data_IF_199386724495
#
_entry.id   IF_199386724495
#
_cell.length_a   1.000
_cell.length_b   1.000
_cell.length_c   1.000
_cell.angle_alpha   90.00
_cell.angle_beta   90.00
_cell.angle_gamma   90.00
#
_symmetry.space_group_name_H-M   'P 1'
#
loop_
_entity.id
_entity.type
_entity.pdbx_description
1 polymer ?
#
# COMPACT_ATOMS: atom_id res chain seq x y z
N UNK A 1 75.22 16.84 0.37
CA UNK A 1 74.01 15.83 -0.13
C UNK A 1 72.67 16.35 1.24
N UNK A 2 71.56 16.54 0.97
CA UNK A 2 70.60 17.05 2.00
C UNK A 2 69.44 16.51 2.24
N UNK A 3 69.22 16.29 3.63
CA UNK A 3 68.04 15.69 4.22
C UNK A 3 66.66 15.75 3.68
N UNK A 4 66.10 14.97 3.40
CA UNK A 4 64.77 15.00 3.07
C UNK A 4 63.73 15.05 4.71
N UNK A 5 62.78 16.02 5.01
CA UNK A 5 62.05 16.24 6.25
C UNK A 5 60.80 15.53 5.50
N UNK A 6 60.58 14.26 6.35
CA UNK A 6 59.37 13.82 6.44
C UNK A 6 58.40 14.59 7.43
N UNK A 7 57.10 14.65 6.99
CA UNK A 7 55.72 15.37 7.10
C UNK A 7 54.86 14.59 8.31
N UNK A 8 54.61 14.84 9.60
CA UNK A 8 53.84 14.53 10.26
C UNK A 8 52.64 14.54 9.85
N UNK A 9 51.67 13.08 10.21
CA UNK A 9 50.17 13.67 9.91
C UNK A 9 49.61 13.77 10.75
N UNK A 10 48.94 15.00 10.83
CA UNK A 10 47.96 15.71 11.17
C UNK A 10 46.92 14.98 12.44
N UNK A 11 46.80 15.03 13.47
CA UNK A 11 46.06 14.17 14.69
C UNK A 11 44.51 14.85 14.83
N UNK A 12 43.44 13.91 13.92
CA UNK A 12 42.48 14.02 14.29
C UNK A 12 42.09 13.33 15.14
N UNK A 13 41.42 14.63 16.79
CA UNK A 13 40.44 14.29 17.48
C UNK A 13 39.68 13.86 17.23
N UNK A 14 39.79 12.78 17.76
CA UNK A 14 38.28 11.42 17.43
C UNK A 14 36.96 12.40 18.40
N UNK A 15 36.13 13.02 18.55
CA UNK A 15 35.04 13.16 19.77
C UNK A 15 34.60 11.16 20.11
N UNK A 16 35.24 10.50 20.94
CA UNK A 16 34.74 9.50 21.82
C UNK A 16 33.21 9.87 22.49
N UNK A 17 32.44 9.17 22.27
CA UNK A 17 30.98 9.65 22.93
C UNK A 17 30.91 7.97 23.56
N UNK A 18 31.56 7.53 24.23
CA UNK A 18 32.01 6.64 25.18
C UNK A 18 31.51 6.47 26.67
N UNK A 19 29.75 6.83 26.47
CA UNK A 19 29.44 7.00 28.05
C UNK A 19 30.04 5.61 28.91
N UNK A 20 30.65 6.11 30.01
CA UNK A 20 31.31 5.31 31.09
C UNK A 20 30.08 4.75 31.98
N UNK A 21 29.68 3.84 31.64
CA UNK A 21 28.49 3.17 32.90
C UNK A 21 29.15 2.42 33.85
N UNK A 22 29.15 3.42 34.97
CA UNK A 22 29.49 3.30 36.35
C UNK A 22 28.61 2.13 37.03
N UNK A 23 29.32 1.03 36.99
CA UNK A 23 28.73 -0.36 38.07
C UNK A 23 28.26 -0.16 39.11
N UNK A 24 29.19 0.97 40.13
CA UNK A 24 28.94 1.04 41.11
C UNK A 24 27.49 1.41 41.65
N UNK A 25 26.78 0.68 42.61
CA UNK A 25 25.16 1.55 43.01
C UNK A 25 25.21 2.23 44.16
N UNK A 26 25.97 3.00 44.60
CA UNK A 26 25.20 3.65 45.70
C UNK A 26 24.03 5.00 45.34
N UNK A 27 22.94 5.20 45.93
CA UNK A 27 22.32 5.79 45.58
C UNK A 27 22.64 7.00 46.18
N UNK A 28 22.76 8.46 45.56
CA UNK A 28 22.49 9.63 45.85
C UNK A 28 21.30 10.06 46.46
N UNK A 29 21.35 10.44 47.40
CA UNK A 29 19.50 11.24 48.00
C UNK A 29 19.06 12.25 46.97
N UNK A 30 18.57 12.57 47.02
CA UNK A 30 17.21 13.18 45.92
C UNK A 30 17.60 14.77 46.17
N UNK A 31 18.92 15.30 45.77
CA UNK A 31 18.56 16.52 45.83
C UNK A 31 19.20 17.17 44.98
N UNK A 32 20.73 17.19 44.44
CA UNK A 32 21.56 18.40 43.65
C UNK A 32 21.42 17.35 42.25
N UNK A 33 20.63 17.27 41.55
CA UNK A 33 20.72 17.38 40.14
C UNK A 33 20.59 18.89 39.54
N UNK A 34 21.33 19.46 40.33
CA UNK A 34 21.25 21.71 39.49
C UNK A 34 21.73 20.88 37.71
N UNK A 35 21.30 22.16 37.04
CA UNK A 35 22.07 22.13 35.56
C UNK A 35 22.87 23.09 35.35
N UNK A 36 23.79 22.99 35.40
CA UNK A 36 24.93 24.47 35.42
C UNK A 36 24.61 25.35 33.81
N UNK A 37 23.73 25.07 33.19
CA UNK A 37 23.06 25.94 32.26
C UNK A 37 22.12 26.62 32.47
N UNK A 38 21.22 26.35 33.37
CA UNK A 38 20.09 26.69 33.92
C UNK A 38 19.78 27.17 35.03
N UNK A 39 20.28 28.61 35.60
CA UNK A 39 20.07 28.86 36.72
C UNK A 39 18.89 29.16 37.45
N UNK A 40 19.41 29.06 38.92
CA UNK A 40 18.33 28.44 39.81
C UNK A 40 16.59 28.70 39.90
N UNK A 41 16.35 27.91 38.99
CA UNK A 41 14.59 27.74 38.51
C UNK A 41 14.71 26.79 39.76
N UNK A 42 13.70 27.49 40.74
CA UNK A 42 12.60 27.13 41.65
C UNK A 42 11.19 27.07 41.15
N UNK A 43 10.79 25.45 40.49
CA UNK A 43 9.40 25.61 40.14
C UNK A 43 8.24 25.98 41.69
N UNK A 44 7.30 27.24 41.09
CA UNK A 44 6.28 27.38 42.48
C UNK A 44 5.64 25.87 42.82
N UNK A 45 5.68 26.16 43.84
CA UNK A 45 4.63 24.72 44.70
C UNK A 45 3.37 24.20 44.08
N UNK A 46 3.28 23.57 43.80
CA UNK A 46 1.44 23.11 42.85
C UNK A 46 0.67 23.26 43.84
N UNK A 47 -0.38 24.30 43.54
CA UNK A 47 -1.42 24.75 44.43
C UNK A 47 -2.74 23.41 44.48
N UNK A 48 -3.19 23.62 45.63
CA UNK A 48 -4.07 22.59 45.99
C UNK A 48 -5.08 22.47 44.80
N UNK A 49 -5.38 21.51 44.42
CA UNK A 49 -6.55 21.61 42.87
C UNK A 49 -7.73 21.40 43.33
N UNK A 50 -8.48 22.01 42.74
CA UNK A 50 -9.61 22.41 43.38
C UNK A 50 -10.37 21.14 43.04
N UNK A 51 -11.28 21.06 44.14
CA UNK A 51 -12.35 19.70 44.01
C UNK A 51 -13.46 19.94 42.54
N UNK A 52 -13.28 19.04 41.76
CA UNK A 52 -14.61 19.08 40.96
C UNK A 52 -14.99 17.95 41.18
N UNK A 53 -16.52 18.84 40.77
CA UNK A 53 -17.69 17.94 41.14
C UNK A 53 -17.93 16.96 40.02
N UNK A 54 -18.73 15.79 40.29
CA UNK A 54 -19.00 14.76 39.40
C UNK A 54 -19.55 15.10 37.87
N UNK A 55 -18.92 15.48 36.68
CA UNK A 55 -20.12 16.08 35.41
C UNK A 55 -21.15 14.83 35.13
N UNK A 56 -21.86 15.55 34.84
CA UNK A 56 -23.09 14.89 34.86
C UNK A 56 -23.45 14.22 33.28
N UNK A 57 -23.98 13.29 32.87
CA UNK A 57 -24.13 12.19 32.14
C UNK A 57 -24.63 12.50 30.28
N UNK A 58 -23.70 13.54 29.85
CA UNK A 58 -25.00 13.40 28.40
C UNK A 58 -25.24 12.08 27.59
N UNK A 59 -26.45 12.06 27.88
CA UNK A 59 -26.47 10.82 26.85
C UNK A 59 -26.04 10.58 25.23
N UNK A 60 -25.02 9.67 24.99
CA UNK A 60 -25.58 9.58 23.63
C UNK A 60 -26.45 10.10 22.37
N UNK A 61 -26.05 10.73 21.43
CA UNK A 61 -27.14 10.43 20.58
C UNK A 61 -26.89 9.39 19.19
N UNK A 62 -28.51 9.21 19.31
CA UNK A 62 -28.57 8.31 17.69
C UNK A 62 -27.69 8.77 16.41
N UNK A 63 -26.99 7.59 16.02
CA UNK A 63 -26.88 7.96 14.31
C UNK A 63 -27.90 7.46 13.30
N UNK A 64 -28.68 8.80 13.26
CA UNK A 64 -29.81 8.23 12.29
C UNK A 64 -28.47 7.36 10.81
N UNK A 65 -29.19 6.39 10.71
CA UNK A 65 -28.19 5.66 9.36
C UNK A 65 -29.18 5.71 8.09
N UNK A 66 -29.17 6.78 7.49
CA UNK A 66 -29.78 6.42 5.57
C UNK A 66 -29.24 5.82 4.82
N UNK A 67 -30.01 4.96 4.42
CA UNK A 67 -28.90 4.23 3.42
C UNK A 67 -28.93 5.11 1.85
N UNK A 68 -28.16 4.82 1.03
CA UNK A 68 -28.01 5.85 -0.41
C UNK A 68 -28.89 5.29 -1.35
N UNK A 69 -29.85 6.10 -2.00
CA UNK A 69 -30.70 5.91 -3.24
C UNK A 69 -29.74 4.86 -4.27
N UNK A 70 -31.19 3.96 -4.99
CA UNK A 70 -30.92 3.33 -5.91
C UNK A 70 -30.40 3.75 -7.47
N UNK A 71 -29.61 3.24 -8.23
CA UNK A 71 -29.67 3.85 -9.35
C UNK A 71 -30.87 3.68 -10.19
N UNK A 72 -31.02 4.40 -10.94
CA UNK A 72 -32.29 4.70 -11.92
C UNK A 72 -32.45 3.75 -13.25
N UNK A 73 -33.15 3.61 -13.68
CA UNK A 73 -33.37 2.54 -15.03
C UNK A 73 -32.69 3.25 -16.20
N UNK A 74 -32.15 1.86 -16.66
CA UNK A 74 -31.58 2.46 -18.13
C UNK A 74 -33.43 2.98 -18.92
N UNK A 75 -33.11 3.53 -19.93
CA UNK A 75 -34.17 4.17 -20.40
C UNK A 75 -34.23 3.19 -21.67
N UNK A 76 -35.69 3.31 -22.31
CA UNK A 76 -35.71 2.35 -23.95
C UNK A 76 -34.87 3.96 -24.71
N UNK A 77 -35.25 2.70 -25.88
CA UNK A 77 -34.45 3.60 -27.06
C UNK A 77 -35.42 2.91 -27.90
N UNK A 78 -36.02 3.31 -29.02
CA UNK A 78 -37.21 3.30 -29.63
C UNK A 78 -35.88 3.51 -31.24
N UNK A 79 -35.96 2.19 -32.16
CA UNK A 79 -35.79 2.20 -33.33
C UNK A 79 -35.98 3.95 -34.53
N UNK A 80 -34.82 3.84 -35.51
CA UNK A 80 -35.62 3.23 -36.95
C UNK A 80 -34.26 2.73 -37.74
N UNK A 81 -34.74 2.77 -39.02
CA UNK A 81 -33.95 2.35 -40.16
C UNK A 81 -33.87 3.11 -41.04
N UNK A 82 -32.51 2.73 -41.51
CA UNK A 82 -32.06 2.84 -42.74
C UNK A 82 -31.22 2.07 -44.25
N UNK A 83 -31.39 1.48 -45.16
CA UNK A 83 -30.54 0.93 -45.95
C UNK A 83 -30.10 2.05 -47.35
N UNK A 84 -29.25 1.78 -48.35
CA UNK A 84 -29.09 0.84 -49.17
C UNK A 84 -27.34 0.44 -49.08
N UNK A 85 -26.79 -0.59 -50.21
CA UNK A 85 -27.24 -1.11 -51.28
C UNK A 85 -25.86 -1.84 -51.96
N UNK A 86 -26.35 -2.19 -53.11
CA UNK A 86 -24.75 -2.94 -54.07
C UNK A 86 -24.76 -4.62 -53.73
N UNK A 87 -25.72 -5.88 -54.25
CA UNK A 87 -25.06 -6.76 -54.89
C UNK A 87 -23.74 -7.37 -55.13
N UNK A 88 -23.88 -8.54 -55.47
CA UNK A 88 -24.63 -9.23 -56.85
C UNK A 88 -24.47 -10.83 -56.38
N UNK A 89 -25.19 -11.34 -57.47
CA UNK A 89 -24.92 -12.92 -57.72
C UNK A 89 -25.16 -14.35 -56.76
N UNK A 90 -26.20 -14.45 -56.72
CA UNK A 90 -26.43 -16.02 -56.99
C UNK A 90 -25.76 -17.11 -57.65
N UNK A 91 -25.99 -18.28 -56.77
CA UNK A 91 -25.91 -19.78 -57.01
C UNK A 91 -25.34 -20.09 -56.26
N UNK A 92 -26.77 -21.31 -55.20
CA UNK A 92 -26.84 -22.10 -54.43
C UNK A 92 -25.40 -23.08 -54.06
N UNK A 93 -25.96 -22.83 -52.33
CA UNK A 93 -25.36 -24.34 -51.31
C UNK A 93 -26.43 -24.18 -50.89
N UNK A 94 -26.69 -25.22 -50.72
CA UNK A 94 -27.82 -25.83 -49.39
C UNK A 94 -27.83 -25.79 -48.19
N UNK A 95 -28.13 -24.48 -47.92
CA UNK A 95 -27.86 -24.08 -46.16
C UNK A 95 -28.69 -25.08 -45.26
N UNK A 96 -28.72 -26.50 -45.14
CA UNK A 96 -29.88 -27.38 -44.08
C UNK A 96 -30.06 -26.34 -43.11
N UNK A 97 -30.77 -25.53 -42.56
CA UNK A 97 -31.03 -24.54 -41.74
C UNK A 97 -32.11 -26.13 -40.86
N UNK A 98 -31.65 -26.48 -39.54
CA UNK A 98 -32.19 -27.29 -38.69
C UNK A 98 -33.89 -27.04 -38.02
N UNK A 99 -34.19 -25.99 -38.57
CA UNK A 99 -35.73 -25.67 -38.45
C UNK A 99 -36.67 -24.83 -39.48
N UNK A 100 -37.66 -25.92 -39.86
CA UNK A 100 -38.38 -25.51 -40.68
C UNK A 100 -39.85 -25.50 -40.75
N UNK A 101 -40.75 -24.05 -40.63
CA UNK A 101 -41.50 -23.55 -39.98
C UNK A 101 -42.98 -24.28 -40.13
N UNK A 102 -42.31 -25.51 -40.79
CA UNK A 102 -43.86 -26.07 -41.35
C UNK A 102 -44.04 -27.34 -41.01
N UNK A 103 -42.87 -27.84 -40.05
CA UNK A 103 -43.21 -29.30 -39.33
C UNK A 103 -43.65 -29.50 -38.08
N UNK A 104 -45.31 -29.10 -38.02
CA UNK A 104 -45.89 -29.29 -36.93
C UNK A 104 -46.19 -30.81 -35.78
N UNK A 105 -44.78 -31.77 -36.29
CA UNK A 105 -44.92 -33.20 -35.85
C UNK A 105 -44.02 -33.20 -34.37
N UNK A 106 -43.33 -32.36 -33.91
CA UNK A 106 -42.48 -32.19 -32.74
C UNK A 106 -42.87 -30.85 -31.59
N UNK A 107 -43.55 -31.46 -30.36
CA UNK A 107 -43.80 -30.78 -29.30
C UNK A 107 -42.60 -29.79 -29.15
N UNK A 108 -42.85 -28.23 -29.31
CA UNK A 108 -42.02 -27.14 -29.08
C UNK A 108 -42.20 -27.09 -28.26
N UNK A 109 -41.46 -27.90 -26.91
CA UNK A 109 -40.96 -27.19 -25.45
C UNK A 109 -39.65 -26.47 -25.73
N UNK A 110 -39.84 -25.51 -25.89
CA UNK A 110 -38.18 -24.41 -25.93
C UNK A 110 -38.03 -23.84 -24.71
N UNK A 111 -37.59 -25.17 -24.03
CA UNK A 111 -37.24 -23.81 -22.53
C UNK A 111 -35.88 -23.51 -22.37
N UNK A 112 -36.56 -21.86 -22.29
CA UNK A 112 -35.80 -20.88 -22.42
C UNK A 112 -34.39 -21.29 -21.71
N UNK A 113 -34.70 -21.84 -20.30
CA UNK A 113 -33.49 -21.96 -19.31
C UNK A 113 -32.65 -23.12 -19.84
N UNK A 114 -32.78 -24.01 -21.05
CA UNK A 114 -32.13 -24.94 -21.80
C UNK A 114 -31.29 -24.56 -22.10
N UNK A 115 -32.01 -23.24 -23.69
CA UNK A 115 -30.83 -22.39 -24.31
C UNK A 115 -29.72 -22.05 -23.59
N UNK A 116 -30.42 -21.01 -22.67
CA UNK A 116 -29.32 -20.31 -22.04
C UNK A 116 -28.56 -20.80 -21.34
N UNK A 117 -28.72 -22.02 -20.96
CA UNK A 117 -27.85 -23.02 -19.96
C UNK A 117 -26.99 -23.44 -21.13
N UNK A 118 -27.19 -24.13 -22.14
CA UNK A 118 -26.44 -24.40 -23.45
C UNK A 118 -25.26 -23.36 -23.82
N UNK A 119 -26.30 -22.13 -24.02
CA UNK A 119 -25.33 -21.00 -24.19
C UNK A 119 -23.91 -20.39 -23.04
N UNK A 120 -24.56 -20.06 -22.06
CA UNK A 120 -23.64 -19.76 -21.13
C UNK A 120 -22.50 -21.11 -21.01
N UNK A 121 -22.90 -22.37 -21.16
CA UNK A 121 -22.20 -23.60 -20.67
C UNK A 121 -20.51 -23.21 -21.89
N UNK A 122 -21.18 -22.93 -23.46
CA UNK A 122 -20.46 -22.89 -24.62
C UNK A 122 -19.76 -21.36 -24.15
N UNK A 123 -20.65 -20.21 -23.80
CA UNK A 123 -19.58 -19.40 -23.52
C UNK A 123 -18.32 -19.47 -22.51
N UNK A 124 -18.60 -20.43 -21.18
CA UNK A 124 -17.85 -20.69 -20.53
C UNK A 124 -16.59 -21.37 -20.45
N UNK A 125 -16.67 -22.56 -21.32
CA UNK A 125 -15.60 -23.31 -22.57
C UNK A 125 -15.13 -22.16 -22.72
N UNK A 126 -15.53 -21.12 -23.92
CA UNK A 126 -14.75 -20.16 -24.94
C UNK A 126 -13.98 -19.12 -23.93
N UNK A 127 -14.30 -18.88 -22.86
CA UNK A 127 -13.50 -18.03 -22.00
C UNK A 127 -12.25 -18.92 -21.27
N UNK A 128 -11.88 -20.15 -21.88
CA UNK A 128 -11.05 -20.93 -21.13
C UNK A 128 -11.39 -21.00 -19.48
N UNK A 129 -12.51 -21.20 -19.01
CA UNK A 129 -12.80 -21.47 -17.52
C UNK A 129 -13.80 -22.86 -17.53
N UNK A 130 -12.30 -23.74 -18.23
CA UNK A 130 -13.18 -25.40 -18.17
C UNK A 130 -12.59 -25.77 -16.53
N UNK A 131 -13.49 -26.77 -16.09
CA UNK A 131 -13.29 -27.40 -14.32
C UNK A 131 -12.08 -26.96 -13.85
N UNK A 132 -12.61 -25.99 -12.99
CA UNK A 132 -11.22 -25.76 -11.62
C UNK A 132 -10.28 -26.77 -11.53
N UNK A 133 -11.06 -28.50 -11.42
CA UNK A 133 -10.47 -29.44 -11.18
C UNK A 133 -9.16 -29.94 -11.61
N UNK A 134 -9.69 -29.67 -13.10
CA UNK A 134 -8.34 -29.63 -14.33
C UNK A 134 -7.48 -28.77 -14.60
N UNK A 135 -7.51 -27.47 -13.90
CA UNK A 135 -6.95 -25.95 -14.16
C UNK A 135 -5.33 -26.43 -13.45
N UNK A 136 -4.48 -26.28 -13.73
CA UNK A 136 -3.12 -26.42 -13.47
C UNK A 136 -2.77 -25.58 -11.70
N UNK A 137 -2.92 -25.93 -10.79
CA UNK A 137 -2.88 -25.52 -9.53
C UNK A 137 -1.84 -24.26 -8.94
N UNK A 138 -2.25 -23.31 -8.84
CA UNK A 138 -1.70 -22.03 -9.19
C UNK A 138 -1.23 -21.79 -7.55
N UNK A 139 0.37 -21.82 -7.10
CA UNK A 139 0.88 -21.58 -5.84
C UNK A 139 0.51 -20.45 -5.05
N UNK A 140 -0.37 -20.32 -4.21
CA UNK A 140 -1.19 -18.85 -3.79
C UNK A 140 -0.56 -18.83 -2.29
N UNK A 141 0.97 -18.61 -2.50
CA UNK A 141 1.56 -18.30 -1.18
C UNK A 141 2.33 -16.87 -0.92
N UNK A 142 2.19 -16.66 0.22
CA UNK A 142 3.10 -15.06 0.45
C UNK A 142 4.46 -15.19 0.02
N UNK A 143 5.14 -15.99 -0.92
CA UNK A 143 5.96 -15.83 -2.12
C UNK A 143 5.58 -15.25 -3.29
N UNK A 144 4.09 -15.68 -3.61
CA UNK A 144 4.19 -15.21 -4.99
C UNK A 144 3.72 -13.64 -5.30
N UNK A 145 3.16 -12.85 -4.07
CA UNK A 145 3.35 -11.71 -3.99
C UNK A 145 4.69 -10.95 -4.07
N UNK A 146 5.82 -11.77 -4.43
CA UNK A 146 7.56 -11.62 -4.29
C UNK A 146 8.11 -12.07 -5.56
N UNK A 147 7.63 -12.85 -6.12
CA UNK A 147 8.50 -12.71 -7.51
C UNK A 147 8.66 -11.63 -8.36
N UNK A 148 9.70 -11.54 -9.36
CA UNK A 148 9.79 -10.76 -10.47
C UNK A 148 9.84 -12.08 -11.83
N UNK A 149 9.17 -11.59 -12.75
CA UNK A 149 9.20 -11.98 -13.90
C UNK A 149 10.35 -11.87 -14.97
N UNK A 150 11.45 -12.99 -15.57
CA UNK A 150 12.31 -12.09 -16.48
C UNK A 150 11.39 -12.46 -17.92
N UNK A 151 11.72 -11.07 -18.25
CA UNK A 151 10.96 -10.83 -19.19
C UNK A 151 11.16 -9.08 -20.28
N UNK A 152 11.00 -9.19 -21.53
CA UNK A 152 12.22 -7.76 -21.86
C UNK A 152 11.52 -6.09 -21.52
N UNK A 153 10.03 -5.83 -21.12
CA UNK A 153 9.42 -4.88 -21.07
C UNK A 153 9.85 -4.61 -19.46
N UNK A 154 10.15 -3.60 -18.71
CA UNK A 154 10.90 -3.79 -17.56
C UNK A 154 9.20 -2.88 -16.88
N UNK A 155 8.75 -3.97 -15.71
CA UNK A 155 7.26 -3.76 -14.69
C UNK A 155 7.50 -3.89 -13.80
N UNK A 156 6.57 -3.14 -12.71
CA UNK A 156 6.94 -3.53 -11.31
C UNK A 156 6.75 -4.78 -10.92
N UNK A 157 6.72 -6.04 -11.58
CA UNK A 157 7.25 -7.02 -11.50
C UNK A 157 7.59 -8.16 -12.43
N UNK A 158 8.23 -7.15 -13.33
CA UNK A 158 9.31 -8.08 -14.43
C UNK A 158 10.41 -7.22 -15.07
N UNK A 159 11.40 -7.51 -15.65
CA UNK A 159 12.83 -7.43 -15.57
C UNK A 159 13.57 -7.61 -16.55
N UNK A 160 14.23 -7.24 -17.92
CA UNK A 160 14.74 -8.08 -18.80
C UNK A 160 15.64 -9.10 -18.65
N UNK A 161 16.81 -8.46 -17.52
CA UNK A 161 18.28 -9.41 -17.51
C UNK A 161 18.16 -9.99 -15.63
N UNK A 162 18.10 -11.04 -15.74
CA UNK A 162 18.80 -11.64 -13.75
C UNK A 162 18.84 -10.35 -12.90
N UNK A 163 20.38 -9.93 -13.39
CA UNK A 163 20.39 -8.77 -12.55
C UNK A 163 19.73 -7.18 -12.47
N UNK A 164 18.84 -7.24 -13.18
CA UNK A 164 17.79 -5.88 -13.13
C UNK A 164 16.67 -6.36 -12.29
N UNK A 165 15.99 -7.81 -12.43
CA UNK A 165 15.04 -8.52 -11.56
C UNK A 165 15.43 -8.40 -10.14
N UNK A 166 16.45 -8.73 -10.00
CA UNK A 166 17.15 -8.79 -8.50
C UNK A 166 17.07 -7.17 -7.94
N UNK A 167 17.76 -6.17 -9.06
CA UNK A 167 17.26 -4.88 -8.34
C UNK A 167 16.11 -4.58 -7.90
N UNK A 168 14.77 -5.03 -9.00
CA UNK A 168 13.39 -5.02 -8.39
C UNK A 168 12.71 -5.65 -7.58
N UNK A 169 13.47 -6.98 -7.46
CA UNK A 169 12.87 -7.73 -6.12
C UNK A 169 13.61 -7.29 -4.87
N UNK A 170 14.80 -6.36 -4.78
CA UNK A 170 14.92 -5.59 -3.61
C UNK A 170 14.22 -4.40 -3.10
N UNK A 171 14.10 -2.91 -4.30
CA UNK A 171 13.12 -2.73 -4.24
C UNK A 171 12.20 -3.11 -3.99
N UNK A 172 11.01 -3.84 -4.56
CA UNK A 172 10.06 -4.30 -3.54
C UNK A 172 9.96 -4.82 -2.51
N UNK A 173 10.93 -5.57 -1.79
CA UNK A 173 11.51 -5.66 -1.03
C UNK A 173 11.44 -4.95 0.44
N UNK A 174 11.85 -3.62 0.10
CA UNK A 174 12.09 -2.49 0.94
C UNK A 174 10.83 -1.70 0.97
N UNK A 175 10.25 -1.29 -0.28
CA UNK A 175 8.98 -0.89 -0.17
C UNK A 175 8.13 -1.33 0.61
N UNK A 176 7.91 -2.69 0.53
CA UNK A 176 7.23 -3.56 1.33
C UNK A 176 7.62 -3.42 2.89
N UNK A 177 8.91 -3.22 3.63
CA UNK A 177 9.52 -3.30 4.74
C UNK A 177 9.87 -4.38 5.03
N UNK A 178 10.12 -5.39 4.22
CA UNK A 178 10.23 -6.72 4.92
C UNK A 178 11.53 -7.03 5.76
N UNK A 179 12.78 -6.32 5.41
CA UNK A 179 13.52 -6.15 6.27
C UNK A 179 13.57 -5.66 7.74
N UNK A 180 12.86 -4.87 7.82
CA UNK A 180 12.63 -3.98 9.00
C UNK A 180 11.52 -5.05 9.87
N UNK A 181 10.69 -5.48 9.04
CA UNK A 181 9.55 -6.37 9.92
C UNK A 181 10.13 -7.61 10.42
N UNK A 182 11.27 -8.47 9.97
CA UNK A 182 12.01 -9.18 10.45
C UNK A 182 13.18 -8.57 11.38
N UNK A 183 13.52 -7.72 11.36
CA UNK A 183 14.63 -7.10 12.32
C UNK A 183 13.63 -7.10 13.71
N UNK A 184 12.10 -6.40 13.73
CA UNK A 184 11.17 -5.69 14.64
C UNK A 184 10.54 -7.32 15.06
N UNK A 185 10.85 -8.87 14.83
CA UNK A 185 10.05 -9.73 14.81
C UNK A 185 11.19 -10.61 15.66
N UNK A 186 12.36 -10.37 15.42
CA UNK A 186 13.42 -11.15 16.22
C UNK A 186 13.12 -11.19 17.77
N UNK A 187 13.21 -9.72 18.20
CA UNK A 187 12.60 -9.88 19.91
C UNK A 187 11.35 -9.36 20.22
N UNK A 188 10.56 -9.65 20.75
CA UNK A 188 9.51 -9.00 21.93
C UNK A 188 9.97 -7.64 22.35
N UNK A 189 9.01 -6.60 21.63
CA UNK A 189 9.32 -5.55 21.78
C UNK A 189 7.68 -5.24 22.45
N UNK A 190 7.90 -4.66 24.21
CA UNK A 190 6.80 -4.52 25.07
C UNK A 190 5.55 -3.85 24.34
N UNK A 191 4.49 -3.58 24.61
CA UNK A 191 3.89 -2.80 24.02
C UNK A 191 3.85 -0.99 24.27
N UNK A 192 4.38 -0.63 25.64
CA UNK A 192 4.77 0.67 25.88
C UNK A 192 5.43 1.15 25.18
N UNK A 193 6.48 0.09 25.04
CA UNK A 193 7.87 0.50 24.36
C UNK A 193 7.65 1.02 22.49
N UNK A 194 6.83 -0.24 22.26
CA UNK A 194 6.58 -0.18 20.75
C UNK A 194 5.97 1.16 20.59
N UNK A 195 5.00 1.42 21.15
CA UNK A 195 4.52 2.97 21.43
C UNK A 195 5.27 4.06 21.42
N UNK A 196 5.95 4.09 22.08
CA UNK A 196 7.31 5.04 22.56
C UNK A 196 7.88 5.05 21.13
N UNK A 197 8.78 3.85 20.45
CA UNK A 197 9.25 4.45 19.30
C UNK A 197 8.42 4.39 18.25
N UNK A 198 6.98 4.14 17.94
CA UNK A 198 6.16 4.76 16.82
C UNK A 198 5.97 6.02 16.95
N UNK A 199 5.65 6.61 18.16
CA UNK A 199 5.54 8.25 18.29
C UNK A 199 6.71 9.18 17.87
N UNK A 200 7.75 8.44 18.43
CA UNK A 200 9.13 9.17 18.07
C UNK A 200 9.37 8.86 16.71
N UNK A 201 9.20 7.99 15.93
CA UNK A 201 9.55 7.71 14.45
C UNK A 201 8.21 8.59 13.71
N UNK A 202 7.00 8.81 13.77
CA UNK A 202 5.97 9.38 13.51
C UNK A 202 6.34 10.69 13.41
N UNK A 203 6.76 11.33 14.58
CA UNK A 203 7.18 12.72 14.82
C UNK A 203 8.42 13.28 13.90
N UNK A 204 9.68 12.51 13.85
CA UNK A 204 10.53 12.49 12.98
C UNK A 204 10.37 12.26 11.49
N UNK A 205 9.38 11.54 11.42
CA UNK A 205 9.01 11.49 9.70
C UNK A 205 8.64 12.92 9.04
N UNK A 206 7.01 13.73 9.94
CA UNK A 206 6.60 15.05 9.68
C UNK A 206 7.37 15.70 10.36
N UNK A 207 8.29 15.69 10.92
CA UNK A 207 9.51 17.01 10.85
C UNK A 207 10.48 16.63 9.64
N UNK A 208 11.48 15.96 8.88
CA UNK A 208 11.94 15.81 8.25
C UNK A 208 11.16 16.46 6.93
N UNK A 209 9.80 16.24 6.69
CA UNK A 209 8.78 16.29 5.73
C UNK A 209 8.08 18.03 5.53
N UNK A 210 8.35 17.96 6.62
CA UNK A 210 8.05 19.89 7.22
C UNK A 210 9.50 20.71 6.80
N UNK A 211 10.40 20.28 7.24
CA UNK A 211 11.67 20.71 7.27
C UNK A 211 12.13 21.01 5.65
N UNK A 212 12.51 19.52 4.95
CA UNK A 212 12.28 19.88 3.49
C UNK A 212 11.29 20.43 2.65
N UNK A 213 10.16 20.72 3.06
CA UNK A 213 9.37 21.61 2.45
C UNK A 213 9.77 22.93 2.82
N UNK A 214 10.01 23.85 4.17
CA UNK A 214 10.76 24.70 4.82
C UNK A 214 12.05 25.29 3.49
N UNK A 215 13.10 24.08 3.54
CA UNK A 215 14.40 24.33 2.72
C UNK A 215 14.08 24.38 0.97
N UNK A 216 12.84 23.59 0.52
CA UNK A 216 12.77 23.75 -0.55
C UNK A 216 11.66 25.75 -0.93
N UNK A 217 11.11 26.08 -0.13
CA UNK A 217 10.35 27.23 -0.17
C UNK A 217 11.92 27.98 0.01
N UNK A 218 12.51 28.24 1.03
CA UNK A 218 13.62 29.29 0.98
C UNK A 218 14.21 29.01 -0.53
N UNK A 219 14.65 27.82 -1.33
CA UNK A 219 15.51 27.65 -2.35
C UNK A 219 14.73 28.35 -3.63
N UNK A 220 12.94 27.91 -3.68
CA UNK A 220 12.28 28.74 -4.50
C UNK A 220 12.42 30.54 -4.56
N UNK A 221 12.46 30.81 -3.18
CA UNK A 221 12.49 32.26 -3.23
C UNK A 221 13.44 32.82 -3.34
N UNK A 222 15.26 32.81 -2.90
CA UNK A 222 16.49 32.80 -3.43
C UNK A 222 16.01 32.50 -4.86
N UNK A 223 15.56 31.83 -5.52
CA UNK A 223 15.18 31.69 -7.33
C UNK A 223 14.91 33.29 -7.51
N UNK A 224 13.90 33.34 -7.35
CA UNK A 224 12.88 34.78 -7.42
C UNK A 224 13.49 36.52 -7.08
N UNK A 225 14.56 35.62 -5.91
CA UNK A 225 15.66 37.11 -5.83
C UNK A 225 14.86 37.77 -4.44
N UNK A 226 14.26 37.07 -3.82
CA UNK A 226 14.13 37.43 -2.28
C UNK A 226 14.84 36.55 -1.08
#
# INVERSE_FOLDING_TARGET
>A
MMLSRIAAPAQARAFSTSLAVRFNASRPLFDDRRNPLVGNFVPPAPAPKPIIPPKAQSKPASTDFVPPPPPPPAAESESPSEQPAAEKSTSSSSTSFPYTAADSSAPFNFDIAEIVAARSAAYGQSLNVGDPLLRPKIRTEAVTGRTVFIKDRLSPTSAPTPAVAIRVLERMCRDQKVRNKYHSQKFHERKGLKKKRLRSQRWRARFKTGFKAAVNKVLELKKQGW
#
